data_IF_391655412738
#
_entry.id   IF_391655412738
#
_cell.length_a   1.000
_cell.length_b   1.000
_cell.length_c   1.000
_cell.angle_alpha   90.00
_cell.angle_beta   90.00
_cell.angle_gamma   90.00
#
_symmetry.space_group_name_H-M   'P 1'
#
loop_
_entity.id
_entity.type
_entity.pdbx_description
1 polymer ?
#
# COMPACT_ATOMS: atom_id res chain seq x y z
N UNK A 1 -11.60 -10.81 4.60
CA UNK A 1 -10.45 -9.93 4.59
C UNK A 1 -10.21 -10.45 6.14
N UNK A 2 -8.67 -10.26 5.92
CA UNK A 2 -7.89 -10.80 7.24
C UNK A 2 -7.34 -9.08 8.23
N UNK A 3 -8.44 -9.18 8.83
CA UNK A 3 -8.64 -7.91 9.39
C UNK A 3 -7.11 -7.51 10.11
N UNK A 4 -6.48 -8.62 11.30
CA UNK A 4 -5.34 -8.45 11.72
C UNK A 4 -3.95 -8.24 11.11
N UNK A 5 -4.00 -8.78 9.26
CA UNK A 5 -2.74 -8.29 8.86
C UNK A 5 -2.10 -6.84 8.51
N UNK A 6 -3.99 -6.00 8.78
CA UNK A 6 -3.63 -4.47 8.00
C UNK A 6 -2.55 -4.36 9.28
N UNK A 7 -2.10 -4.21 10.31
CA UNK A 7 -1.26 -3.50 11.01
C UNK A 7 -0.43 -4.98 12.03
N UNK A 8 1.35 -4.34 12.65
CA UNK A 8 1.46 -5.01 13.45
C UNK A 8 1.31 -5.17 14.97
N UNK A 9 1.03 -3.80 14.73
CA UNK A 9 0.21 -3.22 16.64
C UNK A 9 -1.04 -4.05 16.97
N UNK A 10 -0.93 -4.89 17.83
CA UNK A 10 -2.02 -5.41 18.52
C UNK A 10 -3.11 -4.00 18.68
N UNK A 11 -3.10 -3.06 19.22
CA UNK A 11 -3.89 -2.36 19.92
C UNK A 11 -4.54 -1.29 19.13
N UNK A 12 -4.13 -1.33 17.67
CA UNK A 12 -4.29 -0.69 16.51
C UNK A 12 -5.08 -1.59 15.86
N UNK A 13 -4.78 -2.48 16.02
CA UNK A 13 -5.62 -4.16 15.08
C UNK A 13 -7.11 -3.73 15.96
N UNK A 14 -6.75 -4.25 17.27
CA UNK A 14 -7.95 -3.90 17.86
C UNK A 14 -8.84 -3.18 17.50
N UNK A 15 -8.61 -1.51 17.44
CA UNK A 15 -9.51 -0.18 17.93
C UNK A 15 -9.68 -0.58 16.31
N UNK A 16 -9.09 -1.02 15.35
CA UNK A 16 -9.87 -1.03 13.80
C UNK A 16 -10.75 -2.37 13.44
N UNK A 17 -10.68 -2.96 14.45
CA UNK A 17 -11.56 -4.28 14.34
C UNK A 17 -12.83 -3.67 14.98
N UNK A 18 -12.74 -2.68 16.16
CA UNK A 18 -14.25 -2.35 16.87
C UNK A 18 -14.57 -1.39 16.06
N UNK A 19 -13.99 -0.45 15.17
CA UNK A 19 -14.32 0.54 14.04
C UNK A 19 -15.49 -0.19 13.04
N UNK A 20 -17.09 0.18 13.62
CA UNK A 20 -18.16 -0.33 12.79
C UNK A 20 -18.29 0.37 11.66
N UNK A 21 -17.61 1.41 11.01
CA UNK A 21 -17.72 2.28 9.99
C UNK A 21 -16.52 0.70 8.99
N UNK A 22 -15.31 1.13 9.56
CA UNK A 22 -13.96 0.57 8.65
C UNK A 22 -13.74 -0.41 8.73
N UNK A 23 -14.13 -1.07 9.47
CA UNK A 23 -14.21 -3.22 9.42
C UNK A 23 -15.55 -3.42 9.61
N UNK A 24 -16.01 -4.65 9.41
CA UNK A 24 -17.31 -5.57 9.04
C UNK A 24 -18.02 -5.26 8.31
N UNK A 25 -17.58 -4.03 7.53
CA UNK A 25 -19.04 -3.71 6.58
C UNK A 25 -19.11 -4.65 5.60
N UNK A 26 -20.82 -5.20 5.25
CA UNK A 26 -21.01 -6.17 4.52
C UNK A 26 -20.95 -5.44 3.21
N UNK A 27 -20.24 -6.06 2.07
CA UNK A 27 -20.01 -5.46 0.94
C UNK A 27 -20.69 -6.78 -0.10
N UNK A 28 -21.47 -5.93 -1.04
CA UNK A 28 -21.92 -7.08 -2.06
C UNK A 28 -21.17 -7.75 -3.31
N UNK A 29 -20.88 -8.74 -3.59
CA UNK A 29 -20.11 -9.60 -4.35
C UNK A 29 -19.73 -9.13 -5.49
N UNK A 30 -20.81 -8.36 -6.11
CA UNK A 30 -21.09 -7.11 -7.25
C UNK A 30 -19.72 -6.53 -7.22
N UNK A 31 -19.70 -5.64 -5.83
CA UNK A 31 -18.43 -5.07 -5.47
C UNK A 31 -17.23 -5.53 -6.01
N UNK A 32 -16.54 -6.83 -5.84
CA UNK A 32 -15.73 -7.83 -5.78
C UNK A 32 -15.42 -7.73 -7.38
N UNK A 33 -16.45 -8.11 -7.85
CA UNK A 33 -16.74 -8.80 -9.50
C UNK A 33 -16.08 -7.83 -9.91
N UNK A 34 -16.51 -5.83 -10.00
CA UNK A 34 -16.45 -4.82 -10.35
C UNK A 34 -14.86 -4.60 -10.25
N UNK A 35 -14.07 -4.61 -8.94
CA UNK A 35 -12.72 -4.61 -8.34
C UNK A 35 -11.68 -5.26 -9.74
N UNK A 36 -12.27 -6.83 -9.47
CA UNK A 36 -11.51 -7.59 -10.51
C UNK A 36 -11.35 -7.67 -11.50
N UNK A 37 -12.86 -7.05 -12.03
CA UNK A 37 -13.05 -6.72 -13.83
C UNK A 37 -12.85 -5.38 -14.20
N UNK A 38 -11.91 -4.58 -13.30
CA UNK A 38 -11.71 -3.09 -14.03
C UNK A 38 -10.49 -3.60 -14.70
N UNK A 39 -9.98 -2.26 -15.99
CA UNK A 39 -8.76 -2.58 -16.82
C UNK A 39 -8.36 -1.25 -16.22
N UNK A 40 -7.04 -1.08 -15.92
CA UNK A 40 -6.83 0.51 -16.43
C UNK A 40 -6.56 1.06 -17.36
N UNK A 41 -7.05 2.44 -17.60
CA UNK A 41 -7.18 2.85 -18.83
C UNK A 41 -5.47 3.48 -19.52
N UNK A 42 -4.50 2.73 -18.80
CA UNK A 42 -3.27 3.04 -18.96
C UNK A 42 -2.40 2.23 -18.47
N UNK A 43 -1.68 1.03 -18.93
CA UNK A 43 -1.02 -0.26 -18.58
C UNK A 43 0.41 0.42 -17.76
N UNK A 44 0.77 -0.95 -16.74
CA UNK A 44 2.25 0.07 -16.04
C UNK A 44 3.23 0.74 -16.95
N UNK A 45 3.22 -0.35 -18.16
CA UNK A 45 4.36 -0.56 -19.19
C UNK A 45 4.10 1.01 -19.70
N UNK A 46 2.96 1.45 -20.03
CA UNK A 46 3.02 2.83 -20.88
C UNK A 46 3.16 4.11 -19.54
N UNK A 47 3.29 3.82 -18.46
CA UNK A 47 2.79 4.95 -17.78
C UNK A 47 4.25 5.66 -17.44
N UNK A 48 4.05 6.94 -17.86
CA UNK A 48 5.17 7.82 -18.50
C UNK A 48 5.14 9.11 -17.88
N UNK A 49 3.61 9.48 -17.42
CA UNK A 49 3.38 10.40 -16.81
C UNK A 49 4.00 11.66 -16.17
N UNK A 50 4.60 11.25 -14.96
CA UNK A 50 5.24 11.62 -13.70
C UNK A 50 6.25 10.56 -12.75
N UNK A 51 7.55 10.92 -11.93
CA UNK A 51 7.98 10.33 -10.82
C UNK A 51 7.50 9.95 -9.86
N UNK A 52 7.34 8.18 -9.42
CA UNK A 52 7.11 7.84 -8.52
C UNK A 52 8.07 7.40 -7.48
N UNK A 53 7.13 7.64 -6.27
CA UNK A 53 7.73 7.37 -4.96
C UNK A 53 6.88 5.69 -4.43
N UNK A 54 7.62 5.00 -4.55
CA UNK A 54 7.12 3.66 -4.29
C UNK A 54 7.73 3.15 -2.58
N UNK A 55 6.42 2.99 -1.64
CA UNK A 55 6.60 2.82 -0.29
C UNK A 55 6.10 1.47 -0.04
N UNK A 56 6.86 0.30 0.54
CA UNK A 56 7.24 -0.92 0.47
C UNK A 56 6.86 -1.26 1.94
N UNK A 57 5.82 -1.71 3.05
CA UNK A 57 6.18 -2.41 4.30
C UNK A 57 6.70 -3.34 4.19
N UNK A 58 7.80 -3.49 4.90
CA UNK A 58 8.67 -4.67 5.45
C UNK A 58 7.64 -6.10 5.50
N UNK A 59 6.60 -5.89 6.65
CA UNK A 59 5.71 -6.94 7.26
C UNK A 59 4.20 -6.81 6.42
N UNK A 60 4.58 -6.31 4.92
CA UNK A 60 2.76 -6.47 4.60
C UNK A 60 2.45 -7.95 4.11
N UNK A 61 1.85 -8.65 5.12
CA UNK A 61 1.04 -9.93 5.15
C UNK A 61 0.13 -9.87 4.28
N UNK A 62 -0.33 -8.83 3.65
CA UNK A 62 -1.94 -8.64 2.32
C UNK A 62 -1.00 -8.44 1.30
N UNK A 63 -0.36 -7.44 0.70
CA UNK A 63 0.16 -7.22 0.06
C UNK A 63 1.69 -7.25 -0.04
N UNK A 64 2.38 -8.80 0.04
CA UNK A 64 4.17 -8.91 0.02
C UNK A 64 4.46 -8.00 -0.85
N UNK A 65 5.86 -7.29 -1.27
CA UNK A 65 6.74 -7.52 -1.99
C UNK A 65 6.49 -8.40 -3.61
N UNK A 66 6.62 -9.53 -3.32
CA UNK A 66 6.39 -10.32 -4.03
C UNK A 66 5.02 -9.76 -5.04
N UNK A 67 4.51 -9.73 -4.47
CA UNK A 67 3.13 -9.25 -5.32
C UNK A 67 2.80 -8.16 -6.08
N UNK A 68 3.48 -6.78 -5.50
CA UNK A 68 3.90 -5.38 -6.22
C UNK A 68 5.04 -5.24 -7.11
N UNK A 69 5.97 -6.05 -6.90
CA UNK A 69 7.81 -6.70 -8.03
C UNK A 69 7.44 -6.38 -9.14
N UNK A 70 6.36 -7.20 -9.76
CA UNK A 70 6.07 -6.96 -11.09
C UNK A 70 5.41 -5.73 -11.77
N UNK A 71 4.16 -5.19 -10.86
CA UNK A 71 4.06 -4.14 -11.01
C UNK A 71 4.92 -2.79 -10.94
N UNK A 72 5.78 -3.09 -10.28
CA UNK A 72 7.53 -2.18 -9.86
C UNK A 72 7.84 -2.23 -11.03
N UNK A 73 8.45 -3.10 -11.64
CA UNK A 73 9.07 -3.24 -12.67
C UNK A 73 8.62 -2.91 -14.28
N UNK A 74 7.57 -3.14 -14.33
CA UNK A 74 6.57 -2.51 -15.49
C UNK A 74 6.74 -1.36 -15.77
N UNK A 75 7.17 -0.06 -14.33
CA UNK A 75 7.03 1.13 -14.96
C UNK A 75 7.91 1.38 -15.33
N UNK A 76 7.86 2.24 -16.75
CA UNK A 76 8.97 3.05 -16.95
C UNK A 76 9.61 4.18 -16.72
N UNK A 77 9.15 5.08 -15.93
CA UNK A 77 8.74 6.42 -15.56
C UNK A 77 10.22 6.50 -14.37
N UNK A 78 10.86 7.68 -14.36
CA UNK A 78 11.57 7.78 -12.85
C UNK A 78 10.77 6.98 -11.64
N UNK A 79 11.36 6.23 -10.89
CA UNK A 79 10.80 5.78 -9.78
C UNK A 79 12.00 5.40 -8.53
N UNK A 80 11.71 5.79 -7.59
CA UNK A 80 12.36 5.43 -6.19
C UNK A 80 11.44 4.48 -5.19
N UNK A 81 12.01 3.60 -4.41
CA UNK A 81 11.43 2.38 -3.98
C UNK A 81 12.64 2.52 -2.06
N UNK A 82 11.20 2.86 -1.45
CA UNK A 82 11.77 2.48 -0.25
C UNK A 82 11.38 1.10 0.76
N UNK A 83 11.91 0.59 1.89
CA UNK A 83 11.24 -0.13 2.03
C UNK A 83 10.90 -0.34 3.87
N UNK A 84 9.66 0.27 4.26
CA UNK A 84 9.80 0.86 5.58
C UNK A 84 9.75 -0.36 6.49
N UNK A 85 10.57 -0.16 7.14
CA UNK A 85 11.22 -1.09 8.59
C UNK A 85 9.69 -1.11 9.35
N UNK A 86 9.48 -2.48 10.06
CA UNK A 86 8.78 -2.89 10.81
C UNK A 86 7.34 -2.48 10.71
N UNK A 87 6.87 -2.35 10.09
CA UNK A 87 5.31 -2.56 9.79
C UNK A 87 4.82 -3.26 9.10
N UNK A 88 3.58 -2.98 9.34
CA UNK A 88 2.52 -3.82 8.45
C UNK A 88 1.93 -2.53 6.68
N UNK A 89 0.71 -3.66 6.71
CA UNK A 89 0.21 -2.71 5.61
C UNK A 89 -0.02 -1.59 5.50
N UNK A 90 -0.76 -1.12 6.65
CA UNK A 90 -0.91 0.56 7.24
C UNK A 90 -0.03 0.64 7.90
N UNK A 91 0.94 1.28 7.32
CA UNK A 91 2.68 1.56 7.86
C UNK A 91 2.71 3.02 8.93
N UNK A 92 1.52 2.70 10.26
CA UNK A 92 1.09 3.31 11.29
C UNK A 92 2.57 3.24 12.60
N UNK A 93 3.03 1.95 12.44
CA UNK A 93 4.12 1.40 13.40
C UNK A 93 5.71 2.60 13.30
N UNK A 94 6.40 2.66 14.10
CA UNK A 94 7.36 3.42 14.29
C UNK A 94 8.93 1.82 14.12
N UNK A 95 9.04 2.23 12.75
CA UNK A 95 9.92 3.35 12.98
C UNK A 95 9.32 3.69 11.22
N UNK A 96 8.19 2.47 9.81
CA UNK A 96 7.91 2.97 9.27
C UNK A 96 7.06 4.20 9.23
N UNK A 97 6.27 4.37 9.84
CA UNK A 97 5.52 6.03 9.55
C UNK A 97 7.05 7.11 9.42
N UNK A 98 7.69 7.32 10.51
CA UNK A 98 8.78 8.24 10.13
C UNK A 98 9.20 7.99 8.84
N UNK A 99 10.12 7.11 8.59
CA UNK A 99 10.36 6.74 7.22
C UNK A 99 9.42 7.19 6.22
N UNK A 100 7.81 6.98 6.04
CA UNK A 100 7.16 7.49 4.92
C UNK A 100 7.10 8.59 5.02
N UNK A 101 7.31 9.88 5.84
CA UNK A 101 7.32 11.32 6.03
C UNK A 101 8.63 11.66 5.36
N UNK A 102 9.45 10.99 6.04
CA UNK A 102 11.05 11.31 5.36
C UNK A 102 10.80 10.94 4.04
N UNK A 103 10.43 9.97 3.92
CA UNK A 103 10.47 9.59 2.48
C UNK A 103 9.87 10.60 1.20
N UNK A 104 8.52 10.72 1.62
CA UNK A 104 7.52 11.42 0.78
C UNK A 104 8.46 13.34 0.84
N UNK A 105 8.86 13.79 1.83
CA UNK A 105 9.24 15.21 2.08
C UNK A 105 10.99 15.56 1.06
N UNK A 106 11.72 14.19 1.27
CA UNK A 106 13.11 13.85 0.00
C UNK A 106 12.62 13.76 -1.43
N UNK A 107 11.69 12.67 -1.81
CA UNK A 107 10.66 13.06 -2.98
C UNK A 107 10.67 13.67 -3.00
N UNK A 108 9.44 14.72 -2.58
CA UNK A 108 8.66 15.92 -3.28
C UNK A 108 9.89 17.33 -3.69
N UNK A 109 10.98 17.31 -2.45
CA UNK A 109 12.15 17.90 -2.60
C UNK A 109 12.41 18.28 -3.84
N UNK A 110 13.20 16.84 -5.08
CA UNK A 110 13.50 16.60 -5.66
C UNK A 110 12.80 16.83 -7.08
N UNK A 111 11.38 16.81 -6.94
CA UNK A 111 10.65 17.34 -8.35
C UNK A 111 11.20 18.66 -9.06
#
# INVERSE_FOLDING_TARGET
TKMWAMANNPEFVKALMNDKIGSGSAVYLKFFRTLFEVSPKIEPEDFNTCPLLFLQPEEDYIIPWSMSEPFYDALPCKKEMIILKNCGHIPLEKPGINQTIDAAISFLKKL
#
